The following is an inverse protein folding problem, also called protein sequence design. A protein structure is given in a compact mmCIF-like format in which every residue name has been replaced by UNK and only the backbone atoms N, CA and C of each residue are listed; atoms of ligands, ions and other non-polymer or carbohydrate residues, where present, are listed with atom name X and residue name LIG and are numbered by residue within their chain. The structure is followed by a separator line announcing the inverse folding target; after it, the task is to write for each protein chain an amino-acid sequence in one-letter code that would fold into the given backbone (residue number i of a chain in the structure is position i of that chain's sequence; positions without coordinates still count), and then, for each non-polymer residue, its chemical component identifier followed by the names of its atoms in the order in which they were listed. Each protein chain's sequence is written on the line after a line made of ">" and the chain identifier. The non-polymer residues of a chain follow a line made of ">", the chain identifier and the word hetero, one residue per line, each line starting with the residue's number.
data_IF_748402041626
#
_entry.id   IF_748402041626
#
_cell.length_a   1.000
_cell.length_b   1.000
_cell.length_c   1.000
_cell.angle_alpha   90.00
_cell.angle_beta   90.00
_cell.angle_gamma   90.00
#
_symmetry.space_group_name_H-M   'P 1'
#
loop_
_entity.id
_entity.type
_entity.pdbx_description
1 polymer ?
#
# COMPACT_ATOMS: atom_id res chain seq x y z
N UNK A 1 9.57 16.52 2.43
CA UNK A 1 9.49 15.58 3.10
C UNK A 1 8.51 16.19 4.51
N UNK A 2 7.97 17.68 4.94
CA UNK A 2 7.20 18.43 5.65
C UNK A 2 6.02 17.50 5.39
N UNK A 3 5.56 17.69 3.85
CA UNK A 3 4.43 17.35 3.78
C UNK A 3 3.61 16.04 3.89
N UNK A 4 4.73 14.83 3.52
CA UNK A 4 4.62 13.30 3.95
C UNK A 4 4.92 13.11 5.16
N UNK A 5 5.34 13.27 6.12
CA UNK A 5 5.46 13.69 7.60
C UNK A 5 4.21 13.92 8.01
N UNK A 6 3.46 15.23 7.56
CA UNK A 6 2.25 16.01 7.77
C UNK A 6 0.95 14.79 7.42
N UNK A 7 1.04 14.04 6.33
CA UNK A 7 0.01 13.74 5.93
C UNK A 7 -0.10 12.18 6.69
N UNK A 8 1.13 12.07 6.73
CA UNK A 8 1.35 10.41 7.74
C UNK A 8 0.62 10.81 9.38
N UNK A 9 1.26 12.21 9.82
CA UNK A 9 0.58 12.29 10.94
C UNK A 9 -0.86 12.60 11.18
N UNK A 10 -1.37 13.07 9.96
CA UNK A 10 -2.90 12.80 9.93
C UNK A 10 -3.53 11.79 9.59
N UNK A 11 -3.39 10.57 8.91
CA UNK A 11 -3.73 9.20 8.40
C UNK A 11 -3.34 8.49 10.14
N UNK A 12 -2.43 8.55 10.79
CA UNK A 12 -2.34 7.80 11.96
C UNK A 12 -3.57 8.08 13.14
N UNK A 13 -3.45 9.72 13.25
CA UNK A 13 -4.64 10.08 14.03
C UNK A 13 -6.46 10.03 13.60
N UNK A 14 -6.05 10.03 12.39
CA UNK A 14 -7.36 9.28 12.25
C UNK A 14 -7.78 7.96 12.32
N UNK A 15 -6.43 6.89 11.95
CA UNK A 15 -6.49 5.67 12.03
C UNK A 15 -6.76 5.11 13.28
N UNK A 16 -5.97 5.64 14.53
CA UNK A 16 -5.93 5.24 15.59
C UNK A 16 -7.24 5.69 16.04
N UNK A 17 -7.92 7.19 16.06
CA UNK A 17 -9.21 7.73 16.84
C UNK A 17 -10.27 6.33 16.22
N UNK A 18 -10.20 6.06 15.21
CA UNK A 18 -11.45 4.71 14.85
C UNK A 18 -10.90 3.04 14.73
N UNK A 19 -9.89 2.90 15.67
CA UNK A 19 -8.98 1.24 15.17
C UNK A 19 -9.31 0.67 14.15
N UNK A 20 -8.48 1.85 13.49
CA UNK A 20 -7.95 1.51 11.55
C UNK A 20 -6.95 1.05 11.67
N UNK A 21 -6.79 -0.35 11.08
CA UNK A 21 -4.98 -0.88 10.94
C UNK A 21 -5.07 -1.06 9.65
N UNK A 22 -3.67 -0.72 9.23
CA UNK A 22 -3.14 -0.40 7.87
C UNK A 22 -1.82 -1.68 7.94
N UNK A 23 -1.86 -2.25 6.48
CA UNK A 23 -0.68 -3.23 6.02
C UNK A 23 -0.57 -2.75 4.51
N UNK A 24 0.85 -2.73 4.35
CA UNK A 24 1.66 -1.87 3.00
C UNK A 24 2.27 -2.76 2.66
N UNK A 25 2.41 -3.24 0.87
CA UNK A 25 3.31 -4.18 0.08
C UNK A 25 3.49 -2.88 -0.52
N UNK A 26 5.09 -2.42 -0.41
CA UNK A 26 5.83 -1.98 -1.13
C UNK A 26 6.77 -2.50 -2.54
N UNK A 27 6.89 -2.14 -3.53
CA UNK A 27 7.99 -2.71 -4.56
C UNK A 27 8.96 -1.54 -4.61
N UNK A 28 8.56 -1.04 -5.75
CA UNK A 28 9.25 0.47 -6.44
C UNK A 28 9.61 1.39 -4.76
N UNK A 29 8.92 1.43 -4.18
CA UNK A 29 9.13 2.52 -3.15
C UNK A 29 10.17 2.07 -2.14
N UNK A 30 10.48 1.12 -1.75
CA UNK A 30 11.57 0.13 -1.39
C UNK A 30 11.35 0.39 0.32
N UNK A 31 10.60 0.41 0.71
CA UNK A 31 9.99 0.61 2.02
C UNK A 31 9.78 2.05 2.69
N UNK A 32 9.75 3.08 1.90
CA UNK A 32 9.37 4.35 1.91
C UNK A 32 7.89 4.84 2.76
N UNK A 33 7.25 3.65 2.27
CA UNK A 33 5.54 4.24 3.01
C UNK A 33 6.07 3.99 4.28
N UNK A 34 6.20 2.82 4.27
CA UNK A 34 6.33 2.19 6.10
C UNK A 34 7.38 3.02 6.42
N UNK A 35 8.07 3.31 6.35
CA UNK A 35 9.24 4.37 7.17
C UNK A 35 8.40 5.72 7.44
N UNK A 36 7.82 5.96 6.69
CA UNK A 36 7.21 7.71 6.58
C UNK A 36 5.70 7.36 7.59
N UNK A 37 5.26 6.31 7.60
CA UNK A 37 4.35 5.99 8.71
C UNK A 37 4.94 5.68 10.45
N UNK A 38 5.82 5.11 10.32
CA UNK A 38 7.00 4.44 11.35
C UNK A 38 7.30 5.84 12.00
N UNK A 39 7.50 6.68 11.38
CA UNK A 39 8.15 8.39 11.99
C UNK A 39 6.89 8.85 12.72
N UNK A 40 5.82 8.80 12.61
CA UNK A 40 5.25 8.96 12.97
C UNK A 40 4.35 8.87 14.14
N UNK A 41 4.63 9.36 15.30
CA UNK A 41 4.13 9.07 16.78
C UNK A 41 3.11 8.45 16.72
N UNK A 42 2.70 7.20 17.63
CA UNK A 42 1.29 6.37 17.34
C UNK A 42 1.48 5.34 16.43
N UNK A 43 2.42 5.30 15.19
CA UNK A 43 2.36 4.16 14.44
C UNK A 43 1.80 2.91 14.95
N UNK A 44 2.34 2.94 15.56
CA UNK A 44 2.13 0.90 16.00
C UNK A 44 1.22 0.54 16.40
N UNK A 45 -0.03 1.43 16.88
CA UNK A 45 -1.03 1.25 17.07
C UNK A 45 -2.06 1.07 15.88
N UNK A 46 -1.55 1.77 14.51
CA UNK A 46 -2.08 1.60 13.63
C UNK A 46 -1.46 0.77 12.28
N UNK A 47 -0.14 0.90 11.97
CA UNK A 47 0.58 -0.17 11.01
C UNK A 47 0.71 -1.37 11.48
N UNK A 48 0.10 -2.56 11.33
CA UNK A 48 0.02 -3.90 11.05
C UNK A 48 1.43 -4.19 10.78
N UNK A 49 1.96 -4.42 9.17
CA UNK A 49 2.64 -5.17 8.46
C UNK A 49 3.41 -4.09 7.70
N UNK A 50 4.39 -4.32 7.21
CA UNK A 50 5.24 -3.84 6.00
C UNK A 50 5.91 -4.76 5.18
N UNK A 51 5.11 -5.18 3.85
CA UNK A 51 6.22 -5.79 3.46
C UNK A 51 6.81 -5.07 2.25
N UNK A 52 8.01 -5.30 1.40
CA UNK A 52 8.41 -5.22 0.29
C UNK A 52 8.99 -5.96 -0.22
N UNK A 53 8.18 -6.39 -1.32
CA UNK A 53 8.00 -7.94 -2.10
C UNK A 53 8.42 -7.11 -3.60
N UNK A 54 10.30 -6.94 -3.96
CA UNK A 54 10.82 -6.51 -4.92
C UNK A 54 10.84 -6.98 -6.15
N UNK A 55 10.87 -8.49 -5.59
CA UNK A 55 11.04 -9.27 -7.06
C UNK A 55 9.59 -9.93 -7.10
N UNK A 56 9.88 -9.83 -8.76
CA UNK A 56 8.42 -10.58 -9.18
C UNK A 56 7.46 -11.71 -8.61
N UNK A 57 8.90 -12.69 -8.73
CA UNK A 57 8.17 -13.81 -7.82
C UNK A 57 8.43 -13.52 -6.17
N UNK A 58 8.45 -12.68 -5.27
CA UNK A 58 8.08 -12.37 -4.11
C UNK A 58 6.70 -12.24 -3.66
N UNK A 59 6.31 -11.28 -5.02
CA UNK A 59 4.32 -10.96 -5.68
C UNK A 59 3.42 -12.04 -4.88
N UNK A 60 3.94 -13.25 -5.89
CA UNK A 60 3.47 -14.33 -5.51
C UNK A 60 3.62 -15.23 -4.36
N UNK A 61 4.38 -15.22 -3.71
CA UNK A 61 5.61 -15.96 -2.94
C UNK A 61 4.51 -15.57 -1.22
N UNK A 62 5.22 -14.08 -1.36
CA UNK A 62 4.68 -13.54 0.13
C UNK A 62 3.22 -12.67 -0.30
N UNK A 63 2.84 -12.00 -1.07
CA UNK A 63 1.69 -11.63 -1.22
C UNK A 63 0.08 -12.39 -1.83
N UNK A 64 0.90 -13.54 -2.01
CA UNK A 64 -0.37 -14.56 -2.72
C UNK A 64 -0.62 -13.38 -4.04
N UNK A 65 -0.42 -13.28 -4.55
CA UNK A 65 -0.84 -12.23 -6.40
C UNK A 65 -0.67 -13.49 -7.19
N UNK A 66 -1.98 -13.49 -7.75
CA UNK A 66 -2.11 -14.36 -9.14
C UNK A 66 -0.76 -14.84 -9.54
N UNK A 67 -0.13 -15.91 -10.13
CA UNK A 67 1.04 -16.34 -11.03
C UNK A 67 0.54 -16.24 -12.32
N UNK A 68 -0.56 -16.81 -12.50
CA UNK A 68 -1.63 -16.36 -14.08
C UNK A 68 -2.02 -15.15 -14.35
N UNK A 69 -2.20 -13.89 -13.32
CA UNK A 69 -1.98 -12.46 -13.55
C UNK A 69 -0.65 -11.69 -13.61
N UNK A 70 0.40 -12.56 -13.08
CA UNK A 70 1.29 -11.94 -13.11
C UNK A 70 2.12 -12.59 -14.76
N UNK A 71 1.74 -13.72 -14.71
CA UNK A 71 2.57 -14.10 -16.12
C UNK A 71 1.39 -13.38 -17.67
N UNK A 72 0.76 -12.94 -17.72
CA UNK A 72 -0.41 -12.02 -18.14
C UNK A 72 0.18 -10.81 -18.33
N UNK A 73 -0.16 -9.80 -17.06
CA UNK A 73 -0.03 -8.43 -16.84
C UNK A 73 1.73 -7.86 -16.81
N UNK A 74 2.46 -9.01 -16.45
CA UNK A 74 3.56 -8.70 -15.66
C UNK A 74 3.46 -7.86 -14.79
N UNK A 75 4.80 -7.58 -13.33
CA UNK A 75 4.33 -6.80 -12.57
C UNK A 75 4.46 -5.33 -11.89
N UNK A 76 4.44 -4.73 -13.27
CA UNK A 76 3.70 -3.14 -13.44
C UNK A 76 2.30 -3.09 -13.63
N UNK A 77 1.22 -3.24 -12.99
CA UNK A 77 -0.15 -3.40 -13.80
C UNK A 77 -1.36 -3.13 -12.35
N UNK A 78 -1.93 -2.15 -12.78
CA UNK A 78 -3.06 -1.71 -11.55
C UNK A 78 -3.63 -2.96 -11.09
N UNK A 79 -4.12 -3.91 -11.73
CA UNK A 79 -4.76 -5.25 -11.05
C UNK A 79 -3.50 -5.76 -10.29
N UNK A 80 -2.62 -5.92 -10.53
CA UNK A 80 -1.41 -6.69 -9.64
C UNK A 80 -1.04 -5.71 -8.13
N UNK A 81 -0.91 -4.49 -8.45
CA UNK A 81 -1.18 -3.84 -7.02
C UNK A 81 -2.50 -3.63 -5.85
N UNK A 82 -3.54 -4.33 -7.09
CA UNK A 82 -4.75 -4.41 -5.98
C UNK A 82 -4.51 -6.12 -5.37
N UNK A 83 -4.04 -6.82 -6.29
CA UNK A 83 -3.66 -8.32 -5.76
C UNK A 83 -2.39 -7.93 -4.44
N UNK A 84 -1.61 -7.36 -4.71
CA UNK A 84 -0.53 -7.17 -3.84
C UNK A 84 -1.32 -6.17 -2.59
N UNK A 85 -2.29 -5.74 -2.48
CA UNK A 85 -2.69 -4.89 -1.71
C UNK A 85 -3.85 -5.68 -0.77
N UNK A 86 -4.33 -6.21 -1.17
CA UNK A 86 -4.83 -7.68 -0.84
C UNK A 86 -4.65 -8.67 -0.02
N UNK A 87 -3.34 -9.20 -0.24
CA UNK A 87 -2.29 -10.21 -0.08
C UNK A 87 -1.97 -9.57 0.99
N UNK A 88 -1.17 -8.30 1.47
CA UNK A 88 -0.82 -7.67 2.50
C UNK A 88 -1.88 -7.80 3.70
N UNK A 89 -2.99 -7.21 2.96
CA UNK A 89 -4.25 -7.13 4.50
C UNK A 89 -4.48 -8.71 4.76
N UNK A 90 -4.84 -9.61 4.15
CA UNK A 90 -5.00 -10.81 3.98
C UNK A 90 -3.33 -11.06 5.12
N UNK A 91 -2.30 -10.94 4.93
CA UNK A 91 -1.39 -11.29 5.78
C UNK A 91 -1.16 -10.43 7.00
N UNK A 92 -1.57 -9.42 6.86
CA UNK A 92 -1.98 -8.88 8.18
C UNK A 92 -2.62 -9.38 9.09
N UNK A 93 -3.84 -10.20 8.76
CA UNK A 93 -4.81 -10.75 9.45
C UNK A 93 -4.68 -12.17 10.10
N UNK A 94 -3.40 -12.90 9.85
CA UNK A 94 -3.06 -13.94 10.21
C UNK A 94 -3.49 -14.66 11.42
N UNK A 95 -3.25 -14.02 12.35
CA UNK A 95 -3.33 -13.97 13.96
C UNK A 95 -4.05 -13.92 14.84
N UNK A 96 -5.51 -13.87 13.86
CA UNK A 96 -7.42 -13.80 14.49
C UNK A 96 -7.12 -12.36 14.13
N UNK A 97 -5.88 -11.09 14.60
CA UNK A 97 -6.12 -9.82 14.27
C UNK A 97 -6.93 -9.55 13.14
N UNK A 98 -7.26 -8.26 12.76
CA UNK A 98 -8.25 -7.45 11.63
C UNK A 98 -6.95 -6.36 10.93
N UNK A 99 -7.49 -6.22 9.61
CA UNK A 99 -6.74 -5.54 9.02
C UNK A 99 -7.45 -4.94 7.91
N UNK A 100 -7.77 -3.23 8.40
CA UNK A 100 -8.68 -2.78 8.05
C UNK A 100 -8.73 -2.21 6.49
N UNK A 101 -6.96 -1.93 6.23
CA UNK A 101 -6.48 -1.36 4.85
C UNK A 101 -5.42 -2.04 4.49
N UNK A 102 -5.40 -2.52 3.28
CA UNK A 102 -4.14 -2.69 2.04
C UNK A 102 -3.98 -1.73 1.30
N UNK A 103 -2.31 -1.40 1.42
CA UNK A 103 -1.90 -0.47 -0.10
C UNK A 103 -0.23 -1.20 -0.54
N UNK A 104 -0.80 -1.27 -1.93
CA UNK A 104 0.64 -1.39 -2.61
C UNK A 104 1.21 -0.53 -3.35
N UNK A 105 2.41 -0.44 -3.78
CA UNK A 105 2.86 -0.06 -4.55
C UNK A 105 3.54 -0.88 -5.88
N UNK A 106 3.80 -0.40 -7.01
CA UNK A 106 4.28 -1.37 -7.87
C UNK A 106 4.93 -0.52 -8.70
N UNK A 107 5.61 -0.66 -10.15
CA UNK A 107 6.21 0.26 -11.24
C UNK A 107 7.71 0.18 -11.12
N UNK A 108 8.14 1.06 -12.41
CA UNK A 108 9.45 1.84 -12.90
C UNK A 108 9.85 2.82 -12.22
N UNK A 109 10.68 2.68 -11.47
CA UNK A 109 11.54 4.21 -10.61
C UNK A 109 12.42 4.03 -12.02
N UNK A 110 13.23 3.64 -12.49
CA UNK A 110 13.82 4.14 -13.62
C UNK A 110 15.61 3.39 -13.26
N UNK A 111 16.13 4.67 -13.73
CA UNK A 111 16.08 5.54 -14.80
C UNK A 111 15.74 4.93 -16.57
N UNK A 112 15.82 3.63 -16.20
CA UNK A 112 15.30 2.78 -18.27
C UNK A 112 14.11 2.40 -17.71
N UNK A 113 13.73 2.13 -19.01
CA UNK A 113 12.37 1.00 -19.26
C UNK A 113 12.48 0.20 -18.38
N UNK A 114 11.31 -0.78 -18.43
CA UNK A 114 11.46 -2.16 -17.61
C UNK A 114 10.53 -2.85 -17.98
N UNK A 115 10.58 -4.38 -19.10
CA UNK A 115 9.81 -5.08 -19.69
C UNK A 115 8.32 -4.35 -20.22
N UNK A 116 8.69 -3.03 -20.59
CA UNK A 116 7.99 -2.64 -22.16
C UNK A 116 7.40 -1.28 -21.31
N UNK A 117 7.41 -1.04 -19.77
CA UNK A 117 7.42 0.39 -19.37
C UNK A 117 7.70 1.31 -19.16
N UNK A 118 7.84 2.33 -19.09
CA UNK A 118 8.43 3.57 -19.27
C UNK A 118 9.04 3.81 -17.85
N UNK A 119 10.13 4.59 -17.26
CA UNK A 119 10.38 4.71 -16.38
C UNK A 119 9.37 5.68 -15.64
N UNK A 120 9.00 5.83 -14.59
CA UNK A 120 8.48 7.26 -14.02
C UNK A 120 6.68 6.75 -14.05
N UNK A 121 6.11 4.99 -14.50
CA UNK A 121 5.56 4.64 -14.03
C UNK A 121 4.99 3.44 -12.92
N UNK A 122 4.02 4.33 -12.14
CA UNK A 122 3.91 3.35 -10.99
C UNK A 122 2.32 3.20 -11.16
N UNK A 123 1.60 2.37 -10.24
CA UNK A 123 0.22 1.68 -9.42
C UNK A 123 0.59 1.96 -8.02
N UNK A 124 -0.82 2.49 -7.63
CA UNK A 124 -1.01 2.35 -6.12
C UNK A 124 -2.48 1.31 -6.17
N UNK A 125 -2.42 0.13 -5.10
CA UNK A 125 -3.77 -0.22 -5.13
C UNK A 125 -3.95 -0.06 -3.81
N UNK A 126 -5.32 -0.60 -3.23
CA UNK A 126 -5.86 -0.39 -2.30
C UNK A 126 -7.02 -1.40 -2.42
N UNK A 127 -7.20 -2.26 -0.28
CA UNK A 127 -7.83 -3.10 -0.32
C UNK A 127 -8.48 -2.64 1.01
N UNK A 128 -9.47 -2.35 0.92
CA UNK A 128 -10.91 -2.34 1.91
C UNK A 128 -11.98 -3.47 2.94
N UNK A 129 -11.53 -3.52 4.25
CA UNK A 129 -12.39 -3.55 4.57
C UNK A 129 -13.65 -2.58 5.34
N UNK A 130 -15.01 -2.68 4.07
CA UNK A 130 -16.29 -2.06 5.04
C UNK A 130 -17.00 -3.22 5.34
N UNK A 131 -18.14 -2.15 6.18
CA UNK A 131 -19.07 -3.34 6.71
C UNK A 131 -20.35 -3.54 5.69
N UNK A 132 -19.60 -3.40 4.66
CA UNK A 132 -20.74 -3.96 3.03
C UNK A 132 -19.87 -5.13 2.43
N UNK A 133 -18.69 -4.60 2.97
CA UNK A 133 -18.06 -6.30 2.43
C UNK A 133 -16.40 -5.75 1.94
N UNK A 134 -15.50 -6.26 0.93
CA UNK A 134 -14.62 -5.93 0.41
C UNK A 134 -14.77 -4.82 -0.74
N UNK A 135 -13.88 -3.48 -0.62
CA UNK A 135 -13.86 -2.51 -1.77
C UNK A 135 -12.40 -2.31 -2.44
N UNK A 136 -12.02 -2.70 -3.50
CA UNK A 136 -11.00 -2.46 -4.26
C UNK A 136 -10.98 -1.34 -5.28
N UNK A 137 -9.57 -0.17 -5.53
CA UNK A 137 -9.54 0.74 -5.86
C UNK A 137 -7.62 0.62 -6.76
N UNK A 138 -7.67 0.87 -7.28
CA UNK A 138 -5.73 1.73 -8.40
C UNK A 138 -6.27 2.91 -8.72
N UNK A 139 -4.84 3.47 -8.61
CA UNK A 139 -4.34 4.92 -9.45
C UNK A 139 -3.39 4.23 -10.48
N UNK A 140 -3.61 4.81 -11.19
CA UNK A 140 -1.92 4.41 -12.61
C UNK A 140 -1.70 6.10 -12.25
N UNK A 141 -0.25 6.06 -11.97
CA UNK A 141 0.81 7.43 -12.77
C UNK A 141 1.83 7.62 -13.54
N UNK A 142 2.18 8.53 -14.04
CA UNK A 142 3.54 8.88 -14.72
C UNK A 142 3.91 9.86 -14.74
N UNK A 143 5.01 9.99 -13.73
CA UNK A 143 6.00 11.07 -13.29
C UNK A 143 7.37 11.42 -14.15
N UNK A 144 7.64 12.30 -14.33
CA UNK A 144 8.82 12.62 -14.98
C UNK A 144 9.79 12.83 -13.35
N UNK A 145 11.14 12.16 -13.92
CA UNK A 145 12.36 12.62 -12.74
C UNK A 145 13.24 11.47 -12.52
N UNK A 146 14.42 11.88 -11.81
CA UNK A 146 15.33 10.71 -11.33
C UNK A 146 14.53 9.23 -10.67
N UNK A 147 14.98 8.59 -10.19
CA UNK A 147 14.76 7.11 -9.73
C UNK A 147 14.33 7.54 -8.53
N UNK A 148 15.04 8.23 -7.66
CA UNK A 148 14.46 9.10 -6.18
C UNK A 148 13.70 9.94 -6.14
N UNK A 149 13.18 10.55 -7.53
CA UNK A 149 11.84 11.69 -7.41
C UNK A 149 10.72 10.59 -7.70
N UNK A 150 11.09 9.62 -8.77
CA UNK A 150 9.69 8.39 -8.41
C UNK A 150 9.27 7.69 -7.52
N UNK A 151 10.12 7.17 -6.86
CA UNK A 151 10.29 6.83 -5.66
C UNK A 151 9.60 7.74 -4.49
N UNK A 152 9.91 8.54 -4.24
CA UNK A 152 8.85 9.57 -3.20
C UNK A 152 7.85 9.94 -3.97
N UNK A 153 7.36 10.31 -5.06
CA UNK A 153 5.97 10.59 -6.12
C UNK A 153 5.30 9.55 -5.57
N UNK A 154 6.00 7.86 -5.41
CA UNK A 154 4.51 6.62 -5.47
C UNK A 154 4.58 6.57 -4.08
N UNK A 155 5.36 7.16 -2.86
CA UNK A 155 5.19 6.85 -1.65
C UNK A 155 3.85 7.94 -1.57
N UNK A 156 3.96 8.82 -1.91
CA UNK A 156 3.44 10.56 -1.41
C UNK A 156 1.64 9.73 -2.11
N UNK A 157 1.98 9.07 -3.13
CA UNK A 157 0.72 8.51 -3.48
C UNK A 157 0.25 7.69 -2.68
N UNK A 158 0.62 7.02 -2.60
CA UNK A 158 0.10 5.84 -1.49
C UNK A 158 0.05 6.24 -0.32
N UNK A 159 0.49 7.35 0.86
CA UNK A 159 -0.24 8.19 1.43
C UNK A 159 -1.73 8.61 1.24
N UNK A 160 -1.38 9.46 0.06
CA UNK A 160 -2.90 9.78 -0.31
C UNK A 160 -4.08 10.11 -0.73
N UNK A 161 -3.75 8.10 -1.08
CA UNK A 161 -5.11 7.20 -1.59
C UNK A 161 -5.17 6.08 0.19
N UNK A 162 -4.44 6.32 0.84
CA UNK A 162 -4.75 5.84 2.58
C UNK A 162 -5.62 7.30 3.15
N UNK A 163 -4.94 8.00 3.05
CA UNK A 163 -5.66 9.16 3.55
C UNK A 163 -7.28 9.54 3.30
N UNK A 164 -7.17 9.43 1.65
CA UNK A 164 -8.37 9.71 1.00
C UNK A 164 -9.61 8.26 1.52
N UNK A 165 -8.67 7.26 1.55
CA UNK A 165 -9.74 6.06 2.47
C UNK A 165 -10.33 5.99 3.48
N UNK A 166 -9.20 6.79 3.90
CA UNK A 166 -9.56 7.16 5.73
C UNK A 166 -11.23 8.33 5.87
N UNK A 167 -11.55 8.74 4.86
CA UNK A 167 -12.39 10.06 4.55
C UNK A 167 -13.78 8.76 4.61
N UNK A 168 -13.70 7.63 4.33
CA UNK A 168 -14.82 6.17 4.43
C UNK A 168 -15.79 6.64 5.50
N UNK A 169 -16.97 6.73 6.15
CA UNK A 169 -17.63 6.26 7.28
C UNK A 169 -17.96 4.76 7.40
N UNK A 170 -17.58 3.89 6.41
CA UNK A 170 -18.00 2.27 6.43
C UNK A 170 -16.96 1.68 6.41
N UNK A 171 -15.62 2.37 6.72
CA UNK A 171 -14.89 1.22 6.90
C UNK A 171 -14.93 0.12 8.33
N UNK A 172 -14.17 -0.90 8.50
CA UNK A 172 -14.20 -1.95 9.22
C UNK A 172 -13.60 -1.81 10.34
N UNK A 173 -14.20 -0.92 11.76
CA UNK A 173 -13.35 -0.39 13.06
C UNK A 173 -13.45 -1.95 13.78
N UNK A 174 -12.17 -2.27 14.11
CA UNK A 174 -11.75 -3.49 14.72
C UNK A 174 -11.68 -3.06 16.23
N UNK A 175 -12.89 -3.90 16.86
CA UNK A 175 -12.52 -3.37 18.70
C UNK A 175 -11.17 -3.99 19.19
N UNK A 176 -10.51 -3.69 20.12
CA UNK A 176 -9.49 -4.69 20.94
C UNK A 176 -10.10 -6.00 21.43
N UNK A 177 -10.63 -6.71 20.75
CA UNK A 177 -10.84 -8.20 21.08
C UNK A 177 -9.81 -8.28 22.24
N UNK A 178 -10.71 -8.14 23.70
CA UNK A 178 -10.17 -9.08 24.61
C UNK A 178 -9.20 -9.79 24.81
N UNK A 179 -7.64 -9.55 24.68
CA UNK A 179 -7.18 -10.73 25.19
C UNK A 179 -7.11 -11.28 26.80
#
# INVERSE_FOLDING_TARGET
>A
MTDALELSGRIVARAAARHITIAVAESLTGGLVAETLVRTPGASTVLRLGVVAYATEMKHEVLRVPAALLAERGPVDPDVAIAMARGVRELAALDRGACTIGVATTGVAGPGAQAGHPPGEFHIGLELDTVRGRVTSSTSHLVTGDREAVRHAAAIAALRALDAALERTDLTMHSESTR
#
